data_IF_173962062795
#
_entry.id   IF_173962062795
#
_cell.length_a   1.000
_cell.length_b   1.000
_cell.length_c   1.000
_cell.angle_alpha   90.00
_cell.angle_beta   90.00
_cell.angle_gamma   90.00
#
_symmetry.space_group_name_H-M   'P 1'
#
loop_
_entity.id
_entity.type
_entity.pdbx_description
1 polymer ?
#
# COMPACT_ATOMS: atom_id res chain seq x y z
N UNK A 1 -49.12 31.07 24.11
CA UNK A 1 -48.70 29.48 23.54
C UNK A 1 -48.95 28.45 24.47
N UNK A 2 -49.96 27.86 24.39
CA UNK A 2 -50.31 26.51 25.24
C UNK A 2 -49.25 25.54 25.23
N UNK A 3 -48.97 24.86 26.15
CA UNK A 3 -47.49 23.98 26.29
C UNK A 3 -47.74 23.08 24.98
N UNK A 4 -49.22 22.38 24.29
CA UNK A 4 -48.69 21.76 23.33
C UNK A 4 -48.60 22.29 22.56
N UNK A 5 -48.57 23.27 21.77
CA UNK A 5 -48.38 24.33 21.16
C UNK A 5 -46.69 24.54 20.82
N UNK A 6 -45.75 24.00 22.10
CA UNK A 6 -44.58 25.07 21.76
C UNK A 6 -43.65 23.77 22.05
N UNK A 7 -44.23 22.61 22.43
CA UNK A 7 -44.07 21.39 22.27
C UNK A 7 -44.24 20.69 20.03
N UNK A 8 -45.33 21.07 19.65
CA UNK A 8 -45.27 21.23 18.32
C UNK A 8 -44.15 21.55 17.81
N UNK A 9 -44.05 23.29 18.37
CA UNK A 9 -43.01 24.62 17.37
C UNK A 9 -41.62 23.40 17.79
N UNK A 10 -41.37 22.91 18.69
CA UNK A 10 -40.16 22.12 19.05
C UNK A 10 -39.64 21.10 18.13
N UNK A 11 -40.75 20.24 17.96
CA UNK A 11 -40.63 19.39 17.03
C UNK A 11 -40.73 19.58 15.65
N UNK A 12 -41.42 20.43 14.97
CA UNK A 12 -41.45 21.05 13.68
C UNK A 12 -39.70 21.38 13.66
N UNK A 13 -38.94 22.15 14.09
CA UNK A 13 -37.81 22.73 14.02
C UNK A 13 -37.29 21.90 14.24
N UNK A 14 -36.91 20.74 15.22
CA UNK A 14 -36.01 19.04 14.94
C UNK A 14 -36.44 18.87 13.42
N UNK A 15 -37.54 18.47 12.87
CA UNK A 15 -37.82 17.72 11.92
C UNK A 15 -37.07 18.84 10.80
N UNK A 16 -36.91 20.02 10.25
CA UNK A 16 -36.82 20.80 9.76
C UNK A 16 -35.27 20.72 9.61
N UNK A 17 -34.40 21.06 10.37
CA UNK A 17 -32.97 20.86 10.89
C UNK A 17 -32.83 19.44 10.59
N UNK A 18 -33.60 18.22 10.70
CA UNK A 18 -33.44 17.42 10.34
C UNK A 18 -33.18 17.12 8.74
N UNK A 19 -34.26 17.69 8.14
CA UNK A 19 -34.23 17.77 6.57
C UNK A 19 -33.30 18.31 6.26
N UNK A 20 -32.67 19.22 6.44
CA UNK A 20 -31.78 20.40 6.04
C UNK A 20 -29.90 19.24 6.20
N UNK A 21 -30.28 19.07 7.20
CA UNK A 21 -28.97 17.96 7.70
C UNK A 21 -29.06 17.27 6.54
N UNK A 22 -30.23 16.35 6.50
CA UNK A 22 -30.19 15.13 5.03
C UNK A 22 -29.80 15.55 4.12
N UNK A 23 -30.33 16.75 3.42
CA UNK A 23 -30.06 17.85 2.16
C UNK A 23 -28.67 18.36 1.89
N UNK A 24 -28.33 18.47 3.03
CA UNK A 24 -26.90 18.59 3.41
C UNK A 24 -25.83 17.34 2.88
N UNK A 25 -26.60 16.62 3.53
CA UNK A 25 -25.13 14.88 3.17
C UNK A 25 -25.35 14.63 1.60
N UNK A 26 -26.85 14.79 1.40
CA UNK A 26 -26.79 14.32 -0.45
C UNK A 26 -26.70 15.17 -1.39
N UNK A 27 -26.46 16.43 -0.83
CA UNK A 27 -26.37 17.31 -2.37
C UNK A 27 -24.97 17.36 -2.41
N UNK A 28 -24.36 17.62 -3.63
CA UNK A 28 -22.95 17.45 -3.95
C UNK A 28 -22.31 19.03 -4.20
N UNK A 29 -21.54 19.54 -4.23
CA UNK A 29 -20.96 20.38 -4.62
C UNK A 29 -21.35 21.14 -6.00
N UNK A 30 -21.82 19.87 -7.13
CA UNK A 30 -21.62 20.50 -8.00
C UNK A 30 -22.02 18.88 -8.70
N UNK A 31 -23.69 19.10 -9.15
CA UNK A 31 -24.40 17.55 -9.66
C UNK A 31 -23.76 17.22 -10.66
N UNK A 32 -23.78 18.08 -11.89
CA UNK A 32 -23.50 17.46 -13.38
C UNK A 32 -21.73 17.77 -13.44
N UNK A 33 -20.87 17.66 -12.56
CA UNK A 33 -19.54 18.04 -12.80
C UNK A 33 -19.01 16.79 -13.42
N UNK A 34 -18.32 16.29 -14.31
CA UNK A 34 -17.51 15.40 -14.70
C UNK A 34 -16.03 15.42 -14.60
N UNK A 35 -15.99 16.70 -13.50
CA UNK A 35 -14.10 17.09 -13.12
C UNK A 35 -13.52 15.68 -12.11
N UNK A 36 -12.83 15.08 -12.71
CA UNK A 36 -11.99 14.07 -11.09
C UNK A 36 -10.75 14.85 -10.99
N UNK A 37 -10.71 15.11 -9.43
CA UNK A 37 -9.61 15.96 -8.73
C UNK A 37 -8.58 14.97 -8.39
N UNK A 38 -7.21 14.29 -8.28
CA UNK A 38 -6.35 13.82 -7.18
C UNK A 38 -5.96 15.06 -6.12
N UNK A 39 -6.50 14.53 -4.82
CA UNK A 39 -6.70 14.65 -3.67
C UNK A 39 -5.83 13.76 -3.13
N UNK A 40 -4.77 14.27 -2.14
CA UNK A 40 -3.82 13.73 -1.63
C UNK A 40 -4.06 13.68 0.23
N UNK A 41 -4.41 12.98 0.72
CA UNK A 41 -4.75 13.16 2.18
C UNK A 41 -3.52 12.34 2.83
N UNK A 42 -2.88 13.63 3.76
CA UNK A 42 -1.62 13.17 4.42
C UNK A 42 -2.35 12.48 5.50
N UNK A 43 -1.00 11.09 6.08
CA UNK A 43 -0.59 10.02 7.14
C UNK A 43 -1.28 11.05 8.29
N UNK A 44 -1.49 10.89 9.20
CA UNK A 44 -1.59 11.32 10.70
C UNK A 44 -2.76 12.75 10.52
N UNK A 45 -3.07 12.62 9.58
CA UNK A 45 -4.33 14.03 9.51
C UNK A 45 -5.79 13.15 10.49
N UNK A 46 -6.28 14.54 11.16
CA UNK A 46 -7.27 14.27 11.89
C UNK A 46 -8.87 14.47 11.13
N UNK A 47 -9.91 14.00 11.65
CA UNK A 47 -11.16 14.56 10.79
C UNK A 47 -11.44 15.71 10.45
N UNK A 48 -10.95 16.61 10.41
CA UNK A 48 -11.32 18.09 10.68
C UNK A 48 -9.98 18.64 9.47
N UNK A 49 -9.05 17.97 9.79
CA UNK A 49 -8.11 18.37 8.83
C UNK A 49 -7.81 17.95 7.02
N UNK A 50 -8.59 16.57 7.33
CA UNK A 50 -9.59 15.76 5.86
C UNK A 50 -10.66 16.58 5.40
N UNK A 51 -11.21 17.28 6.07
CA UNK A 51 -12.10 18.46 5.49
C UNK A 51 -11.41 19.69 5.04
N UNK A 52 -10.72 20.08 5.87
CA UNK A 52 -9.95 21.13 5.30
C UNK A 52 -8.87 21.31 3.77
N UNK A 53 -8.73 20.01 3.99
CA UNK A 53 -8.38 19.29 2.76
C UNK A 53 -9.10 19.37 1.39
N UNK A 54 -10.13 19.19 1.80
CA UNK A 54 -11.68 18.26 0.98
C UNK A 54 -12.10 19.95 0.38
N UNK A 55 -12.29 20.84 1.02
CA UNK A 55 -12.44 22.11 0.96
C UNK A 55 -11.41 23.04 -0.12
N UNK A 56 -9.89 23.11 0.41
CA UNK A 56 -9.29 23.32 -0.09
C UNK A 56 -8.88 23.22 -1.65
N UNK A 57 -9.27 21.42 -2.10
CA UNK A 57 -9.30 21.26 -3.19
C UNK A 57 -10.72 21.23 -3.95
N UNK A 58 -12.02 22.17 -3.58
CA UNK A 58 -13.37 21.88 -3.94
C UNK A 58 -13.57 20.74 -3.94
N UNK A 59 -13.49 20.11 -3.62
CA UNK A 59 -14.69 18.37 -3.87
C UNK A 59 -15.94 18.65 -2.69
N UNK A 60 -15.70 19.85 -1.77
CA UNK A 60 -16.60 19.71 -0.81
C UNK A 60 -17.17 21.72 -0.65
N UNK A 61 -18.07 21.95 -0.02
CA UNK A 61 -18.50 23.06 0.16
C UNK A 61 -17.57 23.98 1.12
N UNK A 62 -16.82 25.05 1.37
CA UNK A 62 -16.34 25.89 2.47
C UNK A 62 -17.07 25.75 3.97
N UNK A 63 -16.56 25.43 4.97
CA UNK A 63 -17.09 25.39 6.03
C UNK A 63 -17.82 24.59 6.72
N UNK A 64 -17.69 23.24 5.84
CA UNK A 64 -18.22 22.13 5.99
C UNK A 64 -18.43 21.05 7.42
N UNK A 65 -19.42 21.69 7.99
CA UNK A 65 -19.76 21.45 9.75
C UNK A 65 -20.30 20.14 9.41
N UNK A 66 -21.03 20.10 8.59
CA UNK A 66 -21.98 19.16 8.52
C UNK A 66 -21.23 17.64 7.97
N UNK A 67 -20.19 17.89 7.44
CA UNK A 67 -19.44 16.37 6.82
C UNK A 67 -18.31 16.45 8.30
N UNK A 68 -18.00 17.21 9.44
CA UNK A 68 -17.28 16.66 10.16
C UNK A 68 -18.56 16.42 11.28
N UNK A 69 -19.72 16.41 11.17
CA UNK A 69 -20.55 15.85 12.04
C UNK A 69 -21.27 14.82 11.52
N UNK A 70 -21.04 14.67 10.71
CA UNK A 70 -21.23 13.15 10.08
C UNK A 70 -19.99 12.14 10.25
N UNK A 71 -18.99 12.29 10.63
CA UNK A 71 -18.27 11.64 10.60
C UNK A 71 -17.93 10.78 12.37
N UNK A 72 -18.11 11.98 13.14
CA UNK A 72 -18.33 11.65 14.04
C UNK A 72 -19.27 11.53 14.67
N UNK A 73 -20.70 11.61 14.48
CA UNK A 73 -21.78 10.76 14.39
C UNK A 73 -21.95 9.47 14.46
N UNK A 74 -21.04 8.69 13.18
CA UNK A 74 -21.03 7.74 12.26
C UNK A 74 -19.68 6.86 12.86
N UNK A 75 -18.98 7.49 13.76
CA UNK A 75 -17.73 6.89 14.53
C UNK A 75 -16.41 6.52 13.77
N UNK A 76 -16.37 7.39 12.86
CA UNK A 76 -15.61 6.51 11.46
C UNK A 76 -14.24 7.28 11.41
N UNK A 77 -13.75 8.31 13.11
CA UNK A 77 -12.22 9.27 12.76
C UNK A 77 -11.51 8.28 12.57
N UNK A 78 -10.90 7.05 13.07
CA UNK A 78 -10.11 5.96 13.26
C UNK A 78 -9.80 4.96 11.64
N UNK A 79 -11.40 5.32 11.42
CA UNK A 79 -11.09 4.01 9.73
C UNK A 79 -11.07 5.01 8.48
N UNK A 80 -10.85 6.94 8.96
CA UNK A 80 -10.37 7.28 7.60
C UNK A 80 -8.92 6.74 7.00
N UNK A 81 -8.67 6.55 6.09
CA UNK A 81 -7.32 6.26 5.30
C UNK A 81 -6.66 7.49 4.79
N UNK A 82 -5.30 7.53 4.82
CA UNK A 82 -4.62 8.29 4.02
C UNK A 82 -4.06 7.95 2.66
N UNK A 83 -3.91 8.82 2.01
CA UNK A 83 -3.29 8.52 0.42
C UNK A 83 -3.79 9.03 -0.42
N UNK A 84 -3.91 9.19 -1.91
CA UNK A 84 -4.07 9.91 -3.21
C UNK A 84 -5.93 9.21 -3.67
N UNK A 85 -6.38 10.14 -3.84
CA UNK A 85 -7.85 9.89 -3.74
C UNK A 85 -8.45 10.31 -5.34
N UNK A 86 -9.13 9.78 -6.00
CA UNK A 86 -9.85 10.16 -7.44
C UNK A 86 -11.20 10.36 -6.95
N UNK A 87 -11.10 12.14 -6.59
CA UNK A 87 -12.89 12.77 -6.08
C UNK A 87 -13.12 13.70 -7.01
N UNK A 88 -14.68 13.67 -6.93
CA UNK A 88 -15.50 14.69 -8.18
C UNK A 88 -15.96 15.36 -6.81
N UNK A 89 -15.92 16.56 -7.38
CA UNK A 89 -17.36 17.62 -6.82
C UNK A 89 -18.74 17.51 -7.00
N UNK A 90 -19.27 16.32 -7.34
CA UNK A 90 -20.71 15.71 -8.18
C UNK A 90 -20.70 14.25 -6.74
N UNK A 91 -19.54 13.89 -6.37
CA UNK A 91 -19.89 13.00 -5.18
C UNK A 91 -20.69 13.78 -4.11
N UNK A 92 -21.76 12.94 -3.18
CA UNK A 92 -22.51 13.75 -1.99
C UNK A 92 -21.31 13.18 -0.69
N UNK A 93 -21.59 13.68 0.21
CA UNK A 93 -20.74 12.82 1.67
C UNK A 93 -20.22 11.71 1.74
N UNK A 94 -21.68 11.50 1.50
CA UNK A 94 -21.62 9.58 2.18
C UNK A 94 -20.60 8.87 1.06
N UNK A 95 -20.06 9.02 -0.63
CA UNK A 95 -19.83 8.49 -1.13
C UNK A 95 -18.37 9.11 -0.83
N UNK A 96 -17.65 9.96 -0.51
CA UNK A 96 -16.71 10.60 -0.67
C UNK A 96 -16.07 9.55 0.69
N UNK A 97 -16.97 9.63 2.10
CA UNK A 97 -16.88 9.21 3.24
C UNK A 97 -16.36 7.57 2.94
N UNK A 98 -17.08 6.96 2.06
CA UNK A 98 -17.08 5.63 1.74
C UNK A 98 -16.15 5.13 0.96
N UNK A 99 -14.97 5.83 0.26
CA UNK A 99 -13.94 6.25 -0.22
C UNK A 99 -12.87 5.82 0.35
N UNK A 100 -12.77 7.36 1.51
CA UNK A 100 -11.99 7.48 2.74
C UNK A 100 -11.79 6.20 2.99
N UNK A 101 -13.61 5.68 4.09
CA UNK A 101 -13.14 4.74 4.68
C UNK A 101 -12.58 3.45 4.38
N UNK A 102 -13.21 2.94 2.65
CA UNK A 102 -12.43 1.89 2.51
C UNK A 102 -11.00 1.56 2.11
N UNK A 103 -10.51 2.68 1.91
CA UNK A 103 -8.91 3.15 1.26
C UNK A 103 -9.36 3.22 -0.34
N UNK A 104 -9.69 3.93 -0.80
CA UNK A 104 -10.31 3.43 -2.43
C UNK A 104 -9.24 4.49 -3.00
N UNK A 105 -7.42 4.49 -2.79
CA UNK A 105 -6.63 5.21 -3.26
C UNK A 105 -6.00 4.83 -4.69
N UNK A 106 -5.73 5.71 -5.12
CA UNK A 106 -4.91 5.50 -6.11
C UNK A 106 -3.71 4.69 -6.13
N UNK A 107 -3.61 3.70 -6.90
CA UNK A 107 -2.40 2.65 -6.77
C UNK A 107 -1.13 2.72 -7.77
N UNK A 108 -0.17 2.79 -7.82
CA UNK A 108 0.67 2.72 -9.01
C UNK A 108 1.20 1.29 -9.17
N UNK A 109 1.33 0.80 -10.37
CA UNK A 109 2.71 -0.13 -10.56
C UNK A 109 4.06 0.01 -10.61
N UNK A 110 4.52 -0.67 -9.76
CA UNK A 110 5.92 -0.75 -9.25
C UNK A 110 6.42 -2.14 -9.67
N UNK A 111 7.40 -2.11 -10.61
CA UNK A 111 8.03 -3.53 -11.21
C UNK A 111 9.96 -3.50 -10.33
N UNK A 112 9.58 -4.91 -9.70
CA UNK A 112 10.81 -4.84 -8.59
C UNK A 112 11.46 -6.11 -9.97
N UNK A 113 12.65 -5.72 -10.65
CA UNK A 113 13.29 -7.14 -11.43
C UNK A 113 14.08 -7.63 -10.36
N UNK A 114 14.45 -8.87 -11.40
CA UNK A 114 15.13 -10.28 -10.47
C UNK A 114 16.85 -9.83 -10.43
N UNK A 115 17.04 -10.00 -9.48
CA UNK A 115 18.56 -9.70 -9.26
C UNK A 115 18.68 -8.58 -8.48
N UNK A 116 17.80 -7.86 -8.62
CA UNK A 116 17.94 -6.41 -7.75
C UNK A 116 18.47 -7.06 -6.11
N UNK A 117 19.26 -6.01 -5.98
CA UNK A 117 19.71 -6.40 -4.23
C UNK A 117 18.68 -5.35 -3.21
N UNK A 118 18.52 -6.07 -1.95
CA UNK A 118 17.93 -4.89 -1.17
C UNK A 118 18.21 -3.45 -0.99
N UNK A 119 19.34 -2.94 -1.70
CA UNK A 119 19.95 -1.84 -1.81
C UNK A 119 19.07 -1.03 -3.38
N UNK A 120 19.07 -1.63 -4.24
CA UNK A 120 18.67 -1.22 -5.24
C UNK A 120 17.15 -1.33 -5.45
N UNK A 121 16.45 -2.23 -4.29
CA UNK A 121 15.00 -2.32 -4.37
C UNK A 121 14.69 -0.76 -3.50
N UNK A 122 15.66 -0.57 -2.44
CA UNK A 122 15.25 0.37 -1.41
C UNK A 122 15.51 1.93 -2.27
N UNK A 123 16.40 1.86 -3.40
CA UNK A 123 16.67 2.91 -4.38
C UNK A 123 15.46 3.29 -5.62
N UNK A 124 15.22 2.51 -5.67
CA UNK A 124 13.74 1.89 -6.74
C UNK A 124 12.38 3.03 -5.99
N UNK A 125 12.52 2.21 -4.72
CA UNK A 125 10.91 2.48 -4.10
C UNK A 125 10.61 4.18 -4.21
N UNK A 126 12.10 4.58 -3.00
CA UNK A 126 12.56 6.05 -3.55
C UNK A 126 11.96 6.78 -4.08
N UNK A 127 12.75 6.60 -5.15
CA UNK A 127 12.36 7.29 -6.85
C UNK A 127 10.86 7.35 -7.22
N UNK A 128 10.28 6.20 -6.51
CA UNK A 128 8.97 5.96 -6.84
C UNK A 128 8.09 6.87 -6.02
N UNK A 129 8.76 6.92 -5.06
CA UNK A 129 7.73 8.10 -3.79
C UNK A 129 7.33 6.86 -2.92
N UNK A 130 7.56 5.43 -2.72
CA UNK A 130 6.40 4.56 -2.03
C UNK A 130 7.07 4.42 -0.96
N UNK A 131 8.36 4.47 -0.42
CA UNK A 131 9.27 4.15 0.92
C UNK A 131 10.18 4.82 0.56
N UNK A 132 10.65 5.43 1.28
CA UNK A 132 11.66 5.92 1.71
C UNK A 132 13.56 4.83 1.97
N UNK A 133 14.45 5.37 1.10
CA UNK A 133 15.65 4.25 1.13
C UNK A 133 16.10 4.20 2.32
N UNK A 134 16.28 5.32 3.41
CA UNK A 134 17.29 4.88 4.54
C UNK A 134 15.99 4.36 5.75
N UNK A 135 14.93 4.53 5.54
CA UNK A 135 13.82 3.84 6.25
C UNK A 135 13.87 2.51 6.18
N UNK A 136 13.22 1.72 4.78
CA UNK A 136 13.30 0.60 4.09
C UNK A 136 14.90 -0.40 4.67
N UNK A 137 16.17 0.43 4.46
CA UNK A 137 17.19 -0.31 4.48
C UNK A 137 17.66 -0.86 5.76
N UNK A 138 16.97 0.80 7.29
CA UNK A 138 17.08 0.22 8.58
C UNK A 138 16.01 -1.22 8.81
N UNK A 139 15.03 -1.03 8.73
CA UNK A 139 14.18 -2.44 8.63
C UNK A 139 14.70 -3.37 8.21
N UNK A 140 15.53 -3.35 6.91
CA UNK A 140 16.33 -4.46 6.66
C UNK A 140 16.95 -5.52 7.47
N UNK A 141 17.62 -4.11 7.88
CA UNK A 141 19.14 -4.24 8.84
C UNK A 141 18.64 -5.01 10.33
N UNK A 142 17.38 -4.53 10.67
CA UNK A 142 16.74 -4.95 11.85
C UNK A 142 16.11 -6.41 12.02
N UNK A 143 15.75 -6.68 10.69
CA UNK A 143 15.34 -8.53 11.03
C UNK A 143 16.13 -9.26 11.13
N UNK A 144 15.62 -10.17 11.95
CA UNK A 144 16.16 -11.91 11.91
C UNK A 144 16.55 -12.39 11.24
N UNK A 145 15.99 -12.20 9.77
CA UNK A 145 16.31 -13.10 8.80
C UNK A 145 16.64 -12.34 8.06
N UNK A 146 17.84 -12.39 7.21
CA UNK A 146 18.53 -11.52 5.92
C UNK A 146 17.18 -11.33 4.87
N UNK A 147 16.46 -10.00 4.84
CA UNK A 147 15.69 -9.91 3.37
C UNK A 147 16.51 -10.39 2.27
N UNK A 148 17.66 -10.40 1.91
CA UNK A 148 18.20 -10.72 0.34
C UNK A 148 18.12 -11.61 -0.19
N UNK A 149 17.19 -11.53 -1.14
CA UNK A 149 16.42 -12.83 -1.75
C UNK A 149 15.30 -13.35 -1.17
N UNK A 150 14.59 -12.29 -0.69
CA UNK A 150 12.98 -12.72 0.32
C UNK A 150 12.23 -11.83 -0.17
N UNK A 151 12.49 -10.66 -1.00
CA UNK A 151 12.04 -9.46 -1.52
C UNK A 151 11.36 -10.42 -2.60
N UNK A 152 10.39 -10.66 -2.79
CA UNK A 152 10.33 -11.30 -4.19
C UNK A 152 10.03 -10.29 -5.32
N UNK A 153 10.75 -10.64 -6.60
CA UNK A 153 10.61 -10.22 -7.80
C UNK A 153 9.27 -9.94 -8.36
N UNK A 154 8.25 -9.27 -9.03
CA UNK A 154 7.34 -9.00 -9.08
C UNK A 154 6.93 -7.61 -9.42
N UNK A 155 5.40 -7.31 -10.09
CA UNK A 155 4.92 -5.93 -10.15
C UNK A 155 3.98 -5.83 -9.04
N UNK A 156 4.20 -5.10 -8.24
CA UNK A 156 3.27 -4.69 -7.14
C UNK A 156 2.18 -3.79 -7.66
N UNK A 157 0.93 -3.26 -7.14
CA UNK A 157 0.05 -2.44 -7.06
C UNK A 157 0.17 -1.67 -5.66
N UNK A 158 0.77 -0.49 -5.72
CA UNK A 158 0.33 0.30 -3.85
C UNK A 158 0.90 1.67 -4.14
N UNK A 159 -0.10 2.64 -3.40
CA UNK A 159 -0.31 3.87 -3.44
C UNK A 159 0.99 4.57 -3.06
N UNK A 160 1.22 5.47 -3.51
CA UNK A 160 2.39 6.33 -2.85
C UNK A 160 2.20 6.38 -1.70
N UNK A 161 3.48 6.73 -1.18
CA UNK A 161 3.76 6.80 0.28
C UNK A 161 3.30 6.04 1.37
N UNK A 162 3.20 4.52 0.17
CA UNK A 162 2.71 3.27 1.04
C UNK A 162 3.37 3.24 2.33
N UNK A 163 4.56 3.05 2.06
CA UNK A 163 5.90 3.15 3.59
C UNK A 163 6.65 1.95 3.44
N UNK A 164 7.81 1.81 4.07
CA UNK A 164 8.74 0.70 4.14
C UNK A 164 7.91 -0.28 4.75
N UNK A 165 7.65 -0.15 6.15
CA UNK A 165 7.44 -0.84 6.71
C UNK A 165 6.08 -2.51 5.93
N UNK A 166 4.69 -1.31 4.96
CA UNK A 166 4.03 -2.08 4.63
C UNK A 166 4.49 -2.56 3.02
N UNK A 167 5.43 -1.73 2.62
CA UNK A 167 6.10 -2.59 1.26
C UNK A 167 6.72 -3.59 1.59
N UNK A 168 7.56 -3.82 2.68
CA UNK A 168 8.44 -5.18 3.29
C UNK A 168 7.32 -6.13 3.38
N UNK A 169 6.44 -6.08 4.22
CA UNK A 169 5.40 -7.08 4.47
C UNK A 169 4.80 -7.36 3.03
N UNK A 170 4.60 -7.09 2.36
CA UNK A 170 3.59 -7.09 1.22
C UNK A 170 4.87 -8.02 0.44
N UNK A 171 6.04 -7.73 0.20
CA UNK A 171 7.40 -8.06 -0.35
C UNK A 171 6.89 -9.84 0.13
N UNK A 172 7.90 -9.49 1.28
CA UNK A 172 7.80 -11.00 2.22
C UNK A 172 6.42 -11.57 2.03
N UNK A 173 5.34 -11.57 2.44
CA UNK A 173 4.07 -12.06 2.04
C UNK A 173 3.90 -13.11 0.65
N UNK A 174 4.43 -12.43 -0.20
CA UNK A 174 4.29 -12.78 -2.11
C UNK A 174 5.74 -13.76 -1.89
N UNK A 175 6.66 -13.36 -1.37
CA UNK A 175 7.86 -14.53 -1.14
C UNK A 175 7.19 -15.97 -0.45
N UNK A 176 6.74 -15.87 0.74
CA UNK A 176 6.26 -16.52 1.80
C UNK A 176 5.31 -17.97 0.74
N UNK A 177 4.12 -16.97 0.13
CA UNK A 177 3.24 -17.28 -0.72
C UNK A 177 3.70 -18.23 -1.81
N UNK A 178 4.75 -17.49 -3.06
CA UNK A 178 4.91 -18.44 -4.07
C UNK A 178 5.91 -19.58 -3.88
N UNK A 179 6.57 -19.70 -2.66
CA UNK A 179 7.58 -20.32 -1.87
C UNK A 179 6.48 -21.66 -1.23
N UNK A 180 5.58 -21.23 -0.58
CA UNK A 180 4.64 -22.38 -0.33
C UNK A 180 3.40 -23.05 -2.00
N UNK A 181 3.48 -22.32 -2.29
CA UNK A 181 2.78 -22.59 -3.90
C UNK A 181 3.77 -23.89 -4.30
N UNK A 182 4.72 -23.58 -4.14
CA UNK A 182 5.89 -24.14 -5.36
C UNK A 182 6.59 -25.22 -4.68
N UNK A 183 6.74 -25.20 -3.25
CA UNK A 183 6.65 -26.10 -2.42
C UNK A 183 8.83 -26.04 -2.20
N UNK A 184 8.95 -24.60 -2.50
CA UNK A 184 10.48 -24.55 -2.28
C UNK A 184 11.52 -25.05 -1.04
N UNK A 185 10.96 -25.45 0.11
CA UNK A 185 11.40 -25.67 1.68
C UNK A 185 11.55 -27.64 1.01
N UNK A 186 10.06 -27.99 0.66
CA UNK A 186 10.53 -29.68 0.30
C UNK A 186 11.21 -30.18 -0.46
N UNK A 187 11.70 -29.25 -1.86
CA UNK A 187 12.58 -29.64 -2.92
C UNK A 187 13.70 -29.15 -2.44
N UNK A 188 14.23 -28.32 -1.59
CA UNK A 188 15.26 -27.97 -1.25
C UNK A 188 15.92 -29.08 -0.03
N UNK A 189 15.30 -29.44 0.49
CA UNK A 189 15.53 -30.74 1.52
C UNK A 189 15.59 -31.84 0.88
N UNK A 190 14.81 -32.39 -0.42
CA UNK A 190 14.85 -33.32 -1.39
C UNK A 190 16.40 -33.47 -1.96
N UNK A 191 17.17 -32.69 -2.19
CA UNK A 191 18.58 -32.26 -3.00
C UNK A 191 19.34 -31.98 -1.46
N UNK A 192 18.63 -32.44 -0.09
CA UNK A 192 19.73 -31.86 0.41
C UNK A 192 20.56 -30.46 0.77
N UNK A 193 19.64 -29.78 0.79
CA UNK A 193 19.73 -28.04 1.09
C UNK A 193 18.80 -27.54 1.84
N UNK A 194 18.69 -26.79 2.55
CA UNK A 194 17.71 -25.82 3.33
C UNK A 194 17.46 -24.67 2.82
N UNK A 195 16.11 -24.11 2.95
CA UNK A 195 15.76 -22.96 2.14
C UNK A 195 16.58 -21.61 1.82
N UNK A 196 17.57 -21.74 3.22
CA UNK A 196 18.34 -20.35 3.17
C UNK A 196 19.65 -20.47 2.13
N UNK A 197 20.34 -21.67 1.97
CA UNK A 197 21.01 -22.09 1.21
C UNK A 197 20.67 -22.37 -0.47
N UNK A 198 19.17 -22.57 -0.37
CA UNK A 198 18.95 -22.62 -2.40
C UNK A 198 18.66 -21.04 -2.53
N UNK A 199 18.32 -20.05 -1.55
CA UNK A 199 17.86 -18.71 -2.16
C UNK A 199 19.03 -18.14 -2.48
N UNK A 200 20.30 -18.45 -1.52
CA UNK A 200 21.78 -18.32 -1.92
C UNK A 200 22.06 -18.57 -3.28
N UNK A 201 22.19 -20.00 -3.29
CA UNK A 201 22.34 -20.50 -4.84
C UNK A 201 21.70 -19.55 -5.41
N UNK A 202 20.08 -19.90 -5.89
CA UNK A 202 19.65 -18.99 -6.86
C UNK A 202 19.86 -17.42 -6.96
N UNK A 203 20.21 -16.48 -5.97
CA UNK A 203 20.81 -15.39 -5.69
C UNK A 203 22.57 -15.48 -6.75
N UNK A 204 23.49 -16.48 -6.76
CA UNK A 204 24.72 -16.26 -7.42
C UNK A 204 24.33 -17.20 -8.70
N UNK A 205 23.29 -18.36 -8.86
CA UNK A 205 23.03 -18.83 -10.15
C UNK A 205 22.19 -17.00 -11.45
N UNK A 206 21.58 -15.95 -10.63
CA UNK A 206 20.66 -15.45 -11.26
C UNK A 206 21.75 -14.26 -11.55
N UNK A 207 22.75 -13.63 -11.07
CA UNK A 207 24.14 -13.08 -11.17
C UNK A 207 25.11 -13.33 -11.99
N UNK A 208 25.10 -14.45 -12.28
CA UNK A 208 26.72 -15.34 -13.02
C UNK A 208 25.85 -15.83 -15.09
N UNK A 209 24.48 -15.96 -14.73
CA UNK A 209 23.51 -16.10 -15.73
C UNK A 209 23.44 -14.58 -16.75
N UNK A 210 23.68 -14.68 -17.88
CA UNK A 210 22.99 -13.82 -18.56
C UNK A 210 22.19 -13.95 -19.38
N UNK A 211 21.24 -15.07 -19.39
CA UNK A 211 20.35 -15.68 -20.05
C UNK A 211 19.51 -16.44 -19.35
N UNK A 212 18.22 -16.33 -19.40
CA UNK A 212 17.50 -17.44 -18.52
C UNK A 212 17.91 -19.06 -19.25
N UNK A 213 17.84 -19.33 -20.29
CA UNK A 213 18.46 -20.51 -20.63
C UNK A 213 19.59 -20.83 -20.24
N UNK A 214 20.63 -20.16 -19.92
CA UNK A 214 22.05 -20.38 -19.12
C UNK A 214 21.70 -20.51 -17.66
N UNK A 215 20.89 -20.27 -16.75
CA UNK A 215 19.97 -20.65 -15.62
C UNK A 215 20.38 -22.81 -15.41
N UNK A 216 19.63 -22.96 -16.17
CA UNK A 216 20.01 -24.56 -15.86
C UNK A 216 21.13 -25.22 -15.93
N UNK A 217 22.44 -24.59 -16.73
CA UNK A 217 23.59 -24.83 -16.90
C UNK A 217 24.49 -24.74 -15.87
N UNK A 218 24.12 -23.28 -15.70
CA UNK A 218 24.73 -22.72 -14.20
C UNK A 218 24.53 -23.12 -13.19
N UNK A 219 23.35 -23.62 -12.60
CA UNK A 219 23.44 -24.73 -11.54
C UNK A 219 23.76 -25.81 -11.57
N UNK A 220 23.84 -26.68 -13.05
CA UNK A 220 24.26 -28.04 -12.71
C UNK A 220 25.75 -27.69 -12.37
N UNK A 221 26.30 -26.88 -12.83
CA UNK A 221 27.89 -26.43 -12.65
C UNK A 221 28.03 -26.46 -11.19
N UNK A 222 27.23 -25.18 -10.55
CA UNK A 222 27.75 -25.02 -8.74
C UNK A 222 26.79 -26.34 -7.86
N UNK A 223 26.05 -27.43 -8.16
CA UNK A 223 25.61 -27.70 -7.74
C UNK A 223 26.70 -29.48 -7.80
N UNK A 224 27.73 -29.25 -8.92
CA UNK A 224 28.42 -30.21 -8.92
C UNK A 224 29.51 -29.92 -8.48
N UNK A 225 29.78 -28.79 -8.50
CA UNK A 225 30.83 -28.37 -7.04
C UNK A 225 30.68 -28.47 -5.86
N UNK A 226 29.56 -27.69 -5.38
CA UNK A 226 29.20 -28.54 -4.19
C UNK A 226 29.18 -29.34 -3.44
N UNK A 227 28.62 -30.82 -4.61
CA UNK A 227 28.80 -31.78 -4.01
C UNK A 227 30.60 -32.53 -3.83
N UNK A 228 31.40 -31.81 -4.89
CA UNK A 228 32.77 -32.16 -4.55
C UNK A 228 33.38 -32.05 -3.61
N UNK A 229 33.17 -30.82 -2.16
CA UNK A 229 33.57 -29.90 -1.97
C UNK A 229 34.24 -28.82 -2.08
N UNK A 230 33.77 -28.37 -3.35
CA UNK A 230 35.13 -27.13 -4.35
C UNK A 230 34.00 -26.15 -4.20
N UNK A 231 34.82 -24.97 -3.79
CA UNK A 231 34.67 -23.40 -3.56
C UNK A 231 33.85 -23.13 -5.20
N UNK A 232 32.72 -22.28 -5.01
CA UNK A 232 31.69 -21.98 -5.99
C UNK A 232 32.65 -21.12 -7.02
N UNK A 233 33.84 -20.05 -6.59
CA UNK A 233 34.69 -19.78 -7.52
C UNK A 233 34.06 -18.98 -8.43
N UNK A 234 32.66 -17.92 -8.24
CA UNK A 234 31.87 -17.12 -8.89
C UNK A 234 32.14 -15.22 -8.68
N UNK A 235 32.01 -15.10 -9.53
CA UNK A 235 32.06 -13.59 -9.54
C UNK A 235 31.17 -12.74 -9.19
N UNK A 236 30.14 -13.09 -8.91
CA UNK A 236 28.85 -12.96 -8.31
C UNK A 236 28.91 -12.64 -6.84
N UNK A 237 29.66 -13.54 -5.49
CA UNK A 237 29.99 -13.00 -4.82
C UNK A 237 30.63 -11.80 -4.58
N UNK A 238 31.54 -11.24 -4.85
CA UNK A 238 32.82 -10.36 -4.89
C UNK A 238 32.17 -9.12 -5.19
N UNK A 239 30.92 -8.98 -5.96
CA UNK A 239 30.44 -7.59 -6.35
C UNK A 239 28.94 -6.81 -5.51
#
# INVERSE_FOLDING_TARGET
MNFIGKLFFIFSLIFLIAILFITAIYFPLEENSTTQKVVNIPSGTNAKEIVDVLEKNEIIRKNNYIFRILIKLLKLEDQLKYGEYNLSPSMNMLQILDKLVKGEVIVYKITIPEGYTGTQIAELLDEKEIAEKETFLKLAKKSEKFWEGYLFPDTYEVPKKYGAENMSKVMLANFNQIAAENKFTDKAEEIGFSLDEIIILASIIEKEAKFSEEKNKVSSVFHNRLEKGMKLQSCATIQ
#
